data_IF_541695674031
#
_entry.id   IF_541695674031
#
_cell.length_a   1.000
_cell.length_b   1.000
_cell.length_c   1.000
_cell.angle_alpha   90.00
_cell.angle_beta   90.00
_cell.angle_gamma   90.00
#
_symmetry.space_group_name_H-M   'P 1'
#
loop_
_entity.id
_entity.type
_entity.pdbx_description
1 polymer ?
2 non-polymer ?
3 non-polymer ?
4 non-polymer ?
5 non-polymer ?
6 non-polymer ?
7 non-polymer ?
8 water ?
#
# COMPACT_ATOMS: atom_id res chain seq x y z
N UNK A 3 -25.90 15.80 12.78
CA UNK A 3 -24.92 15.40 13.80
C UNK A 3 -23.82 14.57 13.16
N UNK A 4 -22.67 14.51 13.83
CA UNK A 4 -21.51 13.83 13.26
C UNK A 4 -21.70 12.32 13.26
N UNK A 5 -21.05 11.62 12.36
CA UNK A 5 -21.01 10.15 12.47
C UNK A 5 -20.27 9.76 13.74
N UNK A 6 -20.76 8.71 14.40
CA UNK A 6 -20.18 8.21 15.64
C UNK A 6 -19.18 7.13 15.26
N UNK A 7 -17.91 7.53 15.13
CA UNK A 7 -16.88 6.65 14.58
C UNK A 7 -15.60 6.76 15.39
N UNK A 8 -14.81 5.69 15.31
CA UNK A 8 -13.48 5.57 15.91
C UNK A 8 -12.50 5.34 14.78
N UNK A 9 -11.71 6.36 14.44
CA UNK A 9 -10.82 6.27 13.29
C UNK A 9 -9.59 5.45 13.56
N UNK A 10 -9.40 4.97 14.80
CA UNK A 10 -8.35 4.01 15.12
C UNK A 10 -8.89 2.59 15.22
N UNK A 11 -10.17 2.37 14.90
CA UNK A 11 -10.81 1.06 14.97
C UNK A 11 -10.82 0.42 13.57
N UNK A 12 -10.17 -0.73 13.44
CA UNK A 12 -10.12 -1.37 12.13
C UNK A 12 -11.49 -1.69 11.56
N UNK A 13 -12.50 -1.86 12.42
CA UNK A 13 -13.84 -2.15 11.91
C UNK A 13 -14.42 -0.98 11.14
N UNK A 14 -14.00 0.26 11.44
CA UNK A 14 -14.45 1.39 10.65
C UNK A 14 -14.06 1.23 9.18
N UNK A 15 -12.83 0.81 8.93
CA UNK A 15 -12.29 0.73 7.58
C UNK A 15 -12.77 -0.51 6.84
N UNK A 16 -13.30 -1.49 7.56
CA UNK A 16 -13.91 -2.63 6.91
C UNK A 16 -15.35 -2.35 6.52
N UNK A 17 -15.87 -1.20 6.92
CA UNK A 17 -17.23 -0.80 6.62
C UNK A 17 -17.26 -0.07 5.28
N UNK A 18 -18.19 -0.49 4.44
CA UNK A 18 -18.48 0.18 3.20
C UNK A 18 -19.31 1.44 3.43
N UNK A 19 -19.54 1.84 4.67
CA UNK A 19 -20.09 3.16 4.95
C UNK A 19 -19.01 4.12 5.48
N UNK A 20 -17.73 3.76 5.40
CA UNK A 20 -16.67 4.70 5.74
C UNK A 20 -16.73 5.92 4.83
N UNK A 21 -16.97 5.72 3.53
CA UNK A 21 -16.94 6.88 2.66
C UNK A 21 -18.11 7.81 2.95
N UNK A 22 -19.24 7.26 3.42
CA UNK A 22 -20.35 8.11 3.85
C UNK A 22 -19.93 8.98 5.03
N UNK A 23 -19.17 8.41 5.96
CA UNK A 23 -18.66 9.19 7.09
C UNK A 23 -17.66 10.24 6.61
N UNK A 24 -16.75 9.86 5.71
CA UNK A 24 -15.81 10.83 5.17
C UNK A 24 -16.54 12.00 4.53
N UNK A 25 -17.59 11.70 3.76
CA UNK A 25 -18.34 12.75 3.07
C UNK A 25 -18.87 13.76 4.07
N UNK A 26 -19.40 13.30 5.20
CA UNK A 26 -19.89 14.23 6.21
C UNK A 26 -18.75 15.08 6.77
N UNK A 27 -17.61 14.46 7.05
CA UNK A 27 -16.43 15.16 7.54
C UNK A 27 -16.05 16.28 6.59
N UNK A 28 -15.95 15.96 5.30
CA UNK A 28 -15.47 16.96 4.34
C UNK A 28 -16.43 18.12 4.25
N UNK A 29 -17.74 17.88 4.41
CA UNK A 29 -18.73 18.93 4.29
C UNK A 29 -18.96 19.71 5.57
N UNK A 30 -18.60 19.17 6.73
CA UNK A 30 -19.01 19.77 7.99
C UNK A 30 -17.89 20.08 8.98
N UNK A 31 -16.79 19.33 8.92
CA UNK A 31 -15.66 19.56 9.83
C UNK A 31 -14.42 18.95 9.19
N UNK A 32 -13.82 19.65 8.24
CA UNK A 32 -12.80 19.01 7.39
C UNK A 32 -11.65 18.43 8.19
N UNK A 33 -11.23 19.11 9.24
CA UNK A 33 -10.28 18.53 10.20
C UNK A 33 -11.16 18.04 11.35
N UNK A 34 -11.49 16.76 11.29
CA UNK A 34 -12.51 16.12 12.10
C UNK A 34 -11.91 15.60 13.38
N UNK A 35 -12.71 15.63 14.46
CA UNK A 35 -12.37 14.88 15.68
C UNK A 35 -13.36 13.76 15.89
N UNK A 36 -12.85 12.53 16.04
CA UNK A 36 -13.73 11.38 16.14
C UNK A 36 -14.26 11.26 17.57
N UNK A 37 -14.92 10.13 17.88
CA UNK A 37 -15.62 10.00 19.15
C UNK A 37 -14.69 10.04 20.34
N UNK A 38 -13.40 9.78 20.13
CA UNK A 38 -12.40 9.82 21.18
C UNK A 38 -11.55 11.08 21.11
N UNK A 39 -11.87 11.99 20.23
CA UNK A 39 -11.11 13.20 20.08
C UNK A 39 -9.93 13.14 19.14
N UNK A 40 -9.72 12.01 18.46
CA UNK A 40 -8.62 11.89 17.51
C UNK A 40 -8.87 12.75 16.27
N UNK A 41 -7.90 13.58 15.94
CA UNK A 41 -8.02 14.51 14.82
C UNK A 41 -7.63 13.85 13.51
N UNK A 42 -8.32 14.22 12.44
CA UNK A 42 -8.08 13.63 11.13
C UNK A 42 -8.40 14.63 10.03
N UNK A 43 -7.45 14.84 9.12
CA UNK A 43 -7.67 15.67 7.95
C UNK A 43 -8.38 14.87 6.89
N UNK A 44 -9.61 15.29 6.54
CA UNK A 44 -10.46 14.53 5.63
C UNK A 44 -10.52 15.09 4.22
N UNK A 45 -10.15 16.36 4.01
CA UNK A 45 -10.26 16.93 2.67
C UNK A 45 -8.92 16.84 1.98
N UNK A 46 -8.97 16.81 0.65
CA UNK A 46 -7.74 16.86 -0.12
C UNK A 46 -6.91 18.08 0.26
N UNK A 47 -7.55 19.24 0.34
CA UNK A 47 -6.84 20.47 0.70
C UNK A 47 -6.13 20.36 2.05
N UNK A 48 -6.81 19.83 3.07
CA UNK A 48 -6.19 19.71 4.38
C UNK A 48 -5.05 18.70 4.37
N UNK A 49 -5.23 17.57 3.67
CA UNK A 49 -4.14 16.61 3.61
C UNK A 49 -2.92 17.23 2.94
N UNK A 50 -3.11 17.88 1.79
CA UNK A 50 -2.00 18.48 1.06
C UNK A 50 -1.34 19.57 1.89
N UNK A 51 -2.14 20.42 2.54
CA UNK A 51 -1.57 21.50 3.33
C UNK A 51 -0.77 20.97 4.51
N UNK A 52 -1.18 19.84 5.10
CA UNK A 52 -0.39 19.24 6.17
C UNK A 52 0.88 18.62 5.64
N UNK A 53 0.80 17.95 4.49
CA UNK A 53 1.99 17.35 3.88
C UNK A 53 3.04 18.40 3.54
N UNK A 54 2.58 19.60 3.14
CA UNK A 54 3.48 20.67 2.74
C UNK A 54 4.06 21.43 3.92
N UNK A 55 3.70 21.05 5.15
CA UNK A 55 4.16 21.72 6.37
C UNK A 55 4.77 20.70 7.34
N UNK A 56 5.83 20.03 6.92
CA UNK A 56 6.39 18.97 7.77
C UNK A 56 6.99 19.46 9.07
N UNK A 57 7.35 20.75 9.19
CA UNK A 57 7.89 21.22 10.46
C UNK A 57 6.80 21.40 11.50
N UNK A 58 5.56 21.57 11.07
CA UNK A 58 4.43 21.62 11.97
C UNK A 58 3.79 20.24 12.15
N UNK A 59 3.74 19.46 11.08
CA UNK A 59 3.13 18.13 11.05
C UNK A 59 4.25 17.11 10.82
N UNK A 60 4.80 16.61 11.91
CA UNK A 60 6.05 15.86 11.91
C UNK A 60 5.79 14.36 11.82
N UNK A 61 6.75 13.65 11.22
CA UNK A 61 6.71 12.19 11.21
C UNK A 61 7.48 11.57 12.37
N UNK A 62 8.18 12.38 13.16
CA UNK A 62 9.13 11.86 14.14
C UNK A 62 8.48 11.35 15.41
N UNK A 63 7.17 11.47 15.55
CA UNK A 63 6.45 10.75 16.59
C UNK A 63 5.96 9.38 16.18
N UNK A 64 6.22 8.96 14.96
CA UNK A 64 5.69 7.72 14.42
C UNK A 64 4.41 7.96 13.64
N UNK A 65 4.15 7.08 12.67
CA UNK A 65 3.05 7.31 11.75
C UNK A 65 1.78 6.53 12.11
N UNK A 66 1.75 5.88 13.28
CA UNK A 66 0.53 5.25 13.80
C UNK A 66 0.02 5.98 15.03
N UNK A 67 -1.28 5.87 15.35
CA UNK A 67 -1.86 6.78 16.36
C UNK A 67 -1.42 6.55 17.79
N UNK A 68 -1.03 5.34 18.16
CA UNK A 68 -0.69 5.12 19.57
C UNK A 68 0.52 4.21 19.71
N UNK A 69 1.52 4.42 18.85
CA UNK A 69 2.76 3.69 18.82
C UNK A 69 3.90 4.69 18.64
N UNK A 70 5.05 4.47 19.26
CA UNK A 70 6.17 5.41 19.14
C UNK A 70 6.92 5.25 17.83
N UNK A 71 7.81 6.20 17.58
CA UNK A 71 8.66 6.16 16.39
C UNK A 71 9.66 5.02 16.45
N UNK A 72 9.91 4.43 15.29
CA UNK A 72 10.99 3.49 15.07
C UNK A 72 12.06 4.10 14.19
N UNK A 73 13.28 3.56 14.21
CA UNK A 73 14.39 4.20 13.47
C UNK A 73 14.45 3.80 12.01
N UNK A 74 13.46 4.29 11.26
CA UNK A 74 13.38 4.10 9.82
C UNK A 74 12.91 5.39 9.20
N UNK A 75 13.05 5.49 7.86
CA UNK A 75 12.86 6.78 7.21
C UNK A 75 11.46 7.33 7.40
N UNK A 76 10.44 6.48 7.42
CA UNK A 76 9.07 7.00 7.44
C UNK A 76 8.73 7.63 8.78
N UNK A 77 9.54 7.36 9.81
CA UNK A 77 9.37 7.97 11.12
C UNK A 77 10.40 9.05 11.40
N UNK A 78 10.99 9.63 10.35
CA UNK A 78 11.99 10.68 10.47
C UNK A 78 11.61 11.93 9.70
N UNK A 79 12.15 13.05 10.17
CA UNK A 79 12.00 14.34 9.53
C UNK A 79 13.30 14.73 8.86
N UNK A 80 13.21 15.63 7.90
CA UNK A 80 14.40 16.20 7.30
C UNK A 80 15.13 17.07 8.33
N UNK A 81 16.46 17.12 8.30
CA UNK A 81 17.33 16.57 7.25
C UNK A 81 17.73 15.09 7.39
N UNK A 82 17.54 14.48 8.55
CA UNK A 82 17.93 13.09 8.72
C UNK A 82 17.17 12.20 7.75
N UNK A 83 15.88 12.46 7.58
CA UNK A 83 15.08 11.66 6.65
C UNK A 83 15.63 11.73 5.24
N UNK A 84 16.06 12.91 4.80
CA UNK A 84 16.52 13.05 3.41
C UNK A 84 17.78 12.24 3.14
N UNK A 85 18.70 12.22 4.10
CA UNK A 85 19.90 11.40 3.95
C UNK A 85 19.53 9.93 3.86
N UNK A 86 18.64 9.48 4.75
CA UNK A 86 18.24 8.07 4.75
C UNK A 86 17.57 7.70 3.44
N UNK A 87 16.68 8.57 2.96
CA UNK A 87 15.98 8.28 1.72
C UNK A 87 16.92 8.27 0.52
N UNK A 88 17.88 9.20 0.47
CA UNK A 88 18.86 9.18 -0.62
C UNK A 88 19.67 7.91 -0.63
N UNK A 89 19.99 7.39 0.56
CA UNK A 89 20.73 6.15 0.66
C UNK A 89 19.92 4.98 0.13
N UNK A 90 18.67 4.88 0.58
CA UNK A 90 17.81 3.77 0.18
C UNK A 90 17.41 3.92 -1.28
N UNK A 91 17.39 5.15 -1.80
CA UNK A 91 16.98 5.38 -3.18
C UNK A 91 17.84 4.63 -4.19
N UNK A 92 19.06 4.23 -3.83
CA UNK A 92 19.87 3.43 -4.74
C UNK A 92 19.14 2.19 -5.23
N UNK A 93 18.23 1.64 -4.44
CA UNK A 93 17.48 0.51 -4.89
C UNK A 93 16.24 0.82 -5.70
N UNK A 94 15.94 2.10 -5.93
CA UNK A 94 14.67 2.52 -6.51
C UNK A 94 14.88 3.60 -7.57
N UNK A 95 16.07 3.68 -8.14
CA UNK A 95 16.25 4.56 -9.30
C UNK A 95 15.34 4.11 -10.42
N UNK A 96 14.98 5.06 -11.29
CA UNK A 96 13.99 4.77 -12.31
C UNK A 96 14.46 3.68 -13.25
N UNK A 97 15.76 3.63 -13.55
CA UNK A 97 16.23 2.61 -14.48
C UNK A 97 16.25 1.23 -13.82
N UNK A 98 16.68 1.15 -12.55
CA UNK A 98 16.71 -0.14 -11.86
C UNK A 98 15.31 -0.74 -11.75
N UNK A 99 14.33 0.10 -11.42
CA UNK A 99 12.96 -0.39 -11.31
C UNK A 99 12.44 -0.81 -12.67
N UNK A 100 12.61 0.03 -13.69
CA UNK A 100 12.11 -0.33 -15.01
C UNK A 100 12.76 -1.61 -15.53
N UNK A 101 14.03 -1.85 -15.16
CA UNK A 101 14.69 -3.07 -15.60
C UNK A 101 14.06 -4.34 -15.06
N UNK A 102 13.23 -4.25 -14.02
CA UNK A 102 12.59 -5.43 -13.46
C UNK A 102 11.39 -5.89 -14.28
N UNK A 103 11.06 -5.18 -15.36
CA UNK A 103 9.81 -5.45 -16.07
C UNK A 103 9.73 -6.90 -16.53
N UNK A 104 10.80 -7.42 -17.16
CA UNK A 104 10.74 -8.80 -17.66
C UNK A 104 10.55 -9.80 -16.53
N UNK A 105 11.27 -9.62 -15.42
CA UNK A 105 11.16 -10.58 -14.33
C UNK A 105 9.78 -10.52 -13.68
N UNK A 106 9.22 -9.32 -13.53
CA UNK A 106 7.88 -9.20 -12.96
C UNK A 106 6.86 -9.82 -13.89
N UNK A 107 7.00 -9.59 -15.20
CA UNK A 107 6.09 -10.18 -16.18
C UNK A 107 6.15 -11.70 -16.11
N UNK A 108 7.35 -12.26 -15.98
CA UNK A 108 7.46 -13.71 -15.89
C UNK A 108 6.75 -14.24 -14.65
N UNK A 109 6.84 -13.53 -13.52
CA UNK A 109 6.09 -13.95 -12.34
C UNK A 109 4.59 -13.90 -12.59
N UNK A 110 4.12 -12.82 -13.24
CA UNK A 110 2.70 -12.75 -13.54
C UNK A 110 2.26 -13.93 -14.38
N UNK A 111 3.05 -14.29 -15.40
CA UNK A 111 2.61 -15.38 -16.27
C UNK A 111 2.65 -16.71 -15.56
N UNK A 112 3.62 -16.90 -14.65
CA UNK A 112 3.66 -18.12 -13.85
C UNK A 112 2.43 -18.22 -12.96
N UNK A 113 2.06 -17.10 -12.31
CA UNK A 113 0.90 -17.12 -11.44
C UNK A 113 -0.39 -17.38 -12.21
N UNK A 114 -0.54 -16.76 -13.38
CA UNK A 114 -1.74 -17.01 -14.19
C UNK A 114 -1.72 -18.44 -14.73
N UNK A 115 -0.53 -18.95 -15.08
CA UNK A 115 -0.44 -20.35 -15.52
C UNK A 115 -0.99 -21.31 -14.46
N UNK A 116 -0.84 -20.96 -13.19
CA UNK A 116 -1.25 -21.85 -12.12
C UNK A 116 -2.75 -21.97 -12.01
N UNK A 117 -3.52 -21.03 -12.55
CA UNK A 117 -4.97 -21.06 -12.42
C UNK A 117 -5.70 -21.11 -13.76
N UNK A 118 -5.03 -20.81 -14.88
CA UNK A 118 -5.77 -20.56 -16.12
C UNK A 118 -6.54 -21.77 -16.63
N UNK A 119 -6.13 -22.98 -16.28
CA UNK A 119 -6.88 -24.16 -16.73
C UNK A 119 -8.10 -24.45 -15.87
N UNK A 120 -8.25 -23.78 -14.73
CA UNK A 120 -9.29 -24.13 -13.76
C UNK A 120 -10.62 -23.47 -14.07
N UNK A 121 -10.60 -22.29 -14.66
CA UNK A 121 -11.81 -21.53 -14.90
C UNK A 121 -12.33 -20.79 -13.70
N UNK A 122 -11.64 -20.85 -12.57
CA UNK A 122 -12.03 -20.14 -11.37
C UNK A 122 -10.78 -19.98 -10.53
N UNK A 123 -10.67 -18.85 -9.84
CA UNK A 123 -9.65 -18.72 -8.81
C UNK A 123 -10.13 -17.68 -7.81
N UNK A 124 -9.43 -17.58 -6.70
CA UNK A 124 -9.61 -16.48 -5.76
C UNK A 124 -8.59 -15.44 -6.18
N UNK A 125 -9.07 -14.34 -6.76
CA UNK A 125 -8.15 -13.36 -7.31
C UNK A 125 -7.17 -12.85 -6.25
N UNK A 126 -7.64 -12.71 -5.02
CA UNK A 126 -6.76 -12.25 -3.94
C UNK A 126 -5.69 -13.29 -3.62
N UNK A 127 -6.11 -14.50 -3.31
CA UNK A 127 -5.17 -15.53 -2.87
C UNK A 127 -4.18 -15.92 -3.95
N UNK A 128 -4.66 -15.96 -5.21
CA UNK A 128 -3.92 -16.61 -6.28
C UNK A 128 -3.17 -15.65 -7.19
N UNK A 129 -3.55 -14.38 -7.22
CA UNK A 129 -2.90 -13.42 -8.12
C UNK A 129 -2.46 -12.16 -7.38
N UNK A 130 -3.38 -11.50 -6.68
CA UNK A 130 -3.06 -10.19 -6.11
C UNK A 130 -2.08 -10.27 -4.95
N UNK A 131 -2.23 -11.24 -4.08
CA UNK A 131 -1.34 -11.32 -2.93
C UNK A 131 0.02 -11.92 -3.30
N UNK A 132 0.10 -12.99 -4.10
CA UNK A 132 1.42 -13.57 -4.35
C UNK A 132 2.33 -12.73 -5.20
N UNK A 133 1.82 -11.92 -6.13
CA UNK A 133 2.74 -11.23 -7.03
C UNK A 133 3.63 -10.27 -6.30
N UNK A 134 3.11 -9.35 -5.49
CA UNK A 134 4.01 -8.37 -4.83
C UNK A 134 4.97 -9.03 -3.88
N UNK A 135 4.57 -10.13 -3.25
CA UNK A 135 5.48 -10.86 -2.38
C UNK A 135 6.61 -11.51 -3.17
N UNK A 136 6.30 -12.05 -4.33
CA UNK A 136 7.34 -12.68 -5.13
C UNK A 136 8.34 -11.65 -5.64
N UNK A 137 7.84 -10.47 -6.03
CA UNK A 137 8.72 -9.42 -6.52
C UNK A 137 9.67 -8.95 -5.43
N UNK A 138 9.11 -8.59 -4.26
CA UNK A 138 9.97 -8.11 -3.19
C UNK A 138 10.82 -9.27 -2.64
N UNK A 139 10.26 -10.48 -2.60
CA UNK A 139 11.04 -11.62 -2.16
C UNK A 139 12.27 -11.83 -3.04
N UNK A 140 12.09 -11.71 -4.36
CA UNK A 140 13.23 -11.89 -5.25
C UNK A 140 14.27 -10.79 -5.06
N UNK A 141 13.83 -9.57 -4.74
CA UNK A 141 14.74 -8.47 -4.44
C UNK A 141 15.52 -8.77 -3.16
N UNK A 142 14.90 -9.43 -2.19
CA UNK A 142 15.52 -9.70 -0.90
C UNK A 142 16.21 -11.06 -0.82
N UNK A 143 16.23 -11.83 -1.90
CA UNK A 143 16.89 -13.13 -1.87
C UNK A 143 16.10 -14.26 -1.24
N UNK A 144 14.78 -14.13 -1.16
CA UNK A 144 13.93 -15.16 -0.57
C UNK A 144 13.72 -16.28 -1.57
N UNK A 145 13.98 -17.52 -1.14
CA UNK A 145 13.72 -18.66 -2.01
C UNK A 145 12.23 -18.69 -2.34
N UNK A 146 11.84 -19.09 -3.54
CA UNK A 146 10.41 -19.10 -3.87
C UNK A 146 9.57 -19.88 -2.87
N UNK A 147 10.09 -21.01 -2.37
CA UNK A 147 9.31 -21.83 -1.45
C UNK A 147 9.27 -21.25 -0.04
N UNK A 148 9.98 -20.17 0.24
CA UNK A 148 9.91 -19.46 1.50
C UNK A 148 9.09 -18.17 1.42
N UNK A 149 8.49 -17.87 0.27
CA UNK A 149 7.70 -16.64 0.16
C UNK A 149 6.53 -16.64 1.13
N UNK A 150 5.88 -17.80 1.30
CA UNK A 150 4.71 -17.83 2.17
C UNK A 150 5.08 -17.52 3.62
N UNK A 151 6.26 -17.96 4.04
CA UNK A 151 6.75 -17.63 5.37
C UNK A 151 6.89 -16.13 5.54
N UNK A 152 7.51 -15.48 4.57
CA UNK A 152 7.66 -14.03 4.64
C UNK A 152 6.32 -13.32 4.56
N UNK A 153 5.39 -13.86 3.78
CA UNK A 153 4.05 -13.27 3.71
C UNK A 153 3.37 -13.32 5.07
N UNK A 154 3.55 -14.44 5.79
CA UNK A 154 2.98 -14.55 7.14
C UNK A 154 3.58 -13.54 8.09
N UNK A 155 4.92 -13.44 8.11
CA UNK A 155 5.57 -12.43 8.96
C UNK A 155 5.04 -11.03 8.63
N UNK A 156 4.90 -10.73 7.34
CA UNK A 156 4.43 -9.42 6.92
C UNK A 156 3.00 -9.17 7.39
N UNK A 157 2.15 -10.19 7.29
CA UNK A 157 0.79 -10.09 7.80
C UNK A 157 0.80 -9.79 9.29
N UNK A 158 1.63 -10.54 10.04
CA UNK A 158 1.74 -10.30 11.47
C UNK A 158 2.09 -8.85 11.74
N UNK A 159 3.10 -8.34 11.03
CA UNK A 159 3.64 -7.04 11.35
C UNK A 159 2.68 -5.93 10.95
N UNK A 160 1.99 -6.08 9.81
CA UNK A 160 1.04 -5.05 9.41
C UNK A 160 -0.21 -5.09 10.28
N UNK A 161 -0.54 -6.26 10.86
CA UNK A 161 -1.64 -6.30 11.82
C UNK A 161 -1.27 -5.49 13.07
N UNK A 162 -0.01 -5.57 13.50
CA UNK A 162 0.43 -4.78 14.64
C UNK A 162 0.26 -3.29 14.38
N UNK A 163 0.55 -2.86 13.15
CA UNK A 163 0.44 -1.45 12.79
C UNK A 163 -1.00 -1.02 12.65
N UNK A 164 -1.91 -1.98 12.48
CA UNK A 164 -3.30 -1.77 12.10
C UNK A 164 -4.26 -1.89 13.27
N UNK A 165 -3.75 -2.00 14.49
CA UNK A 165 -4.59 -2.19 15.65
C UNK A 165 -3.80 -1.81 16.90
N UNK A 166 -4.44 -1.97 18.06
CA UNK A 166 -3.77 -1.98 19.36
C UNK A 166 -3.77 -3.44 19.80
N UNK A 167 -2.62 -4.11 19.68
CA UNK A 167 -2.57 -5.57 19.78
C UNK A 167 -2.69 -6.02 21.23
N UNK A 168 -3.25 -7.21 21.41
CA UNK A 168 -3.18 -7.90 22.69
C UNK A 168 -1.73 -8.30 22.98
N UNK A 169 -1.50 -8.87 24.17
CA UNK A 169 -0.16 -9.29 24.53
C UNK A 169 0.33 -10.42 23.63
N UNK A 170 -0.55 -11.36 23.29
CA UNK A 170 -0.13 -12.49 22.46
C UNK A 170 0.17 -12.06 21.04
N UNK A 171 -0.62 -11.14 20.47
CA UNK A 171 -0.31 -10.62 19.14
C UNK A 171 0.93 -9.73 19.16
N UNK A 172 1.17 -9.04 20.28
CA UNK A 172 2.45 -8.34 20.44
C UNK A 172 3.62 -9.33 20.40
N UNK A 173 3.49 -10.45 21.11
CA UNK A 173 4.56 -11.43 21.09
C UNK A 173 4.77 -12.01 19.69
N UNK A 174 3.69 -12.27 18.97
CA UNK A 174 3.81 -12.78 17.60
C UNK A 174 4.55 -11.78 16.72
N UNK A 175 4.26 -10.49 16.89
CA UNK A 175 4.94 -9.46 16.12
C UNK A 175 6.43 -9.46 16.43
N UNK A 176 6.78 -9.55 17.71
CA UNK A 176 8.19 -9.52 18.08
C UNK A 176 8.91 -10.77 17.57
N UNK A 177 8.22 -11.91 17.58
CA UNK A 177 8.80 -13.14 17.06
C UNK A 177 9.07 -13.03 15.55
N UNK A 178 8.07 -12.53 14.83
CA UNK A 178 8.23 -12.31 13.39
C UNK A 178 9.38 -11.36 13.11
N UNK A 179 9.48 -10.26 13.86
CA UNK A 179 10.60 -9.36 13.65
C UNK A 179 11.94 -10.06 13.93
N UNK A 180 12.01 -10.85 15.01
CA UNK A 180 13.25 -11.54 15.31
C UNK A 180 13.67 -12.43 14.16
N UNK A 181 12.72 -13.13 13.55
CA UNK A 181 13.05 -14.01 12.45
C UNK A 181 13.49 -13.20 11.23
N UNK A 182 12.80 -12.11 10.94
CA UNK A 182 13.19 -11.24 9.82
C UNK A 182 14.57 -10.66 10.05
N UNK A 183 14.84 -10.22 11.28
CA UNK A 183 16.15 -9.67 11.63
C UNK A 183 17.24 -10.68 11.36
N UNK A 184 17.03 -11.93 11.79
CA UNK A 184 18.03 -12.97 11.59
C UNK A 184 18.31 -13.20 10.12
N UNK A 185 17.24 -13.38 9.32
CA UNK A 185 17.39 -13.62 7.89
C UNK A 185 18.16 -12.47 7.24
N UNK A 186 17.78 -11.24 7.57
CA UNK A 186 18.35 -10.08 6.89
C UNK A 186 19.79 -9.87 7.30
N UNK A 187 20.13 -10.06 8.57
CA UNK A 187 21.54 -9.93 8.97
C UNK A 187 22.39 -11.03 8.35
N UNK A 188 21.83 -12.22 8.11
CA UNK A 188 22.57 -13.23 7.35
C UNK A 188 22.82 -12.75 5.92
N UNK A 189 21.81 -12.15 5.28
CA UNK A 189 22.00 -11.63 3.93
C UNK A 189 23.04 -10.51 3.91
N UNK A 190 22.91 -9.56 4.83
CA UNK A 190 23.86 -8.45 4.90
C UNK A 190 25.29 -8.96 5.01
N UNK A 191 25.54 -9.90 5.92
CA UNK A 191 26.90 -10.39 6.08
C UNK A 191 27.41 -11.05 4.81
N UNK A 192 26.55 -11.81 4.13
CA UNK A 192 26.95 -12.47 2.89
C UNK A 192 27.24 -11.45 1.80
N UNK A 193 26.39 -10.43 1.67
CA UNK A 193 26.58 -9.48 0.58
C UNK A 193 27.72 -8.50 0.85
N UNK A 194 27.97 -8.12 2.11
CA UNK A 194 29.12 -7.29 2.41
C UNK A 194 30.40 -8.01 1.99
N UNK A 195 30.43 -9.34 2.18
CA UNK A 195 31.61 -10.12 1.81
C UNK A 195 31.64 -10.43 0.32
N UNK A 196 30.49 -10.68 -0.28
CA UNK A 196 30.43 -11.12 -1.67
C UNK A 196 29.18 -10.53 -2.32
N UNK A 197 29.27 -9.30 -2.83
CA UNK A 197 28.07 -8.63 -3.35
C UNK A 197 27.49 -9.34 -4.56
N UNK A 198 26.16 -9.31 -4.67
CA UNK A 198 25.49 -9.71 -5.90
C UNK A 198 24.82 -8.47 -6.48
N UNK A 199 23.72 -8.65 -7.19
CA UNK A 199 22.98 -7.50 -7.71
C UNK A 199 21.62 -7.33 -7.06
N UNK A 200 21.42 -7.90 -5.87
CA UNK A 200 20.12 -7.83 -5.21
C UNK A 200 20.05 -6.56 -4.36
N UNK A 201 18.91 -6.39 -3.68
CA UNK A 201 18.65 -5.12 -3.02
C UNK A 201 19.62 -4.87 -1.86
N UNK A 202 19.92 -5.90 -1.06
CA UNK A 202 20.83 -5.67 0.05
C UNK A 202 22.20 -5.30 -0.48
N UNK A 203 22.63 -5.94 -1.59
CA UNK A 203 23.91 -5.58 -2.20
C UNK A 203 23.91 -4.12 -2.63
N UNK A 204 22.85 -3.67 -3.29
CA UNK A 204 22.82 -2.28 -3.76
C UNK A 204 22.80 -1.33 -2.57
N UNK A 205 22.04 -1.68 -1.52
CA UNK A 205 21.95 -0.79 -0.37
C UNK A 205 23.26 -0.74 0.40
N UNK A 206 24.00 -1.84 0.45
CA UNK A 206 25.29 -1.85 1.13
C UNK A 206 26.27 -0.93 0.42
N UNK A 207 26.19 -0.87 -0.90
CA UNK A 207 27.13 -0.07 -1.68
C UNK A 207 26.72 1.40 -1.77
N UNK A 208 25.48 1.72 -1.39
CA UNK A 208 25.01 3.10 -1.49
C UNK A 208 25.82 4.00 -0.57
N UNK A 209 26.23 5.16 -1.09
CA UNK A 209 26.98 6.14 -0.32
C UNK A 209 26.48 7.53 -0.68
N UNK A 210 26.25 8.35 0.34
CA UNK A 210 25.69 9.69 0.18
C UNK A 210 26.33 10.60 1.21
N UNK A 211 26.91 11.71 0.74
CA UNK A 211 27.55 12.67 1.64
C UNK A 211 28.59 11.98 2.52
N UNK A 212 29.31 11.02 1.94
CA UNK A 212 30.27 10.22 2.67
C UNK A 212 29.70 9.25 3.68
N UNK A 213 28.38 9.05 3.69
CA UNK A 213 27.72 8.21 4.68
C UNK A 213 27.22 6.93 4.04
N UNK A 214 27.09 5.88 4.85
CA UNK A 214 26.54 4.60 4.40
C UNK A 214 25.52 4.07 5.41
N UNK A 215 24.74 3.09 4.99
CA UNK A 215 23.76 2.46 5.87
C UNK A 215 24.43 1.43 6.78
N UNK A 216 24.16 1.53 8.07
CA UNK A 216 24.62 0.54 9.02
C UNK A 216 23.77 -0.73 8.91
N UNK A 217 24.27 -1.80 9.55
CA UNK A 217 23.48 -3.03 9.60
C UNK A 217 22.12 -2.79 10.24
N UNK A 218 22.09 -2.06 11.36
CA UNK A 218 20.80 -1.76 12.00
C UNK A 218 19.86 -1.05 11.04
N UNK A 219 20.38 -0.07 10.30
CA UNK A 219 19.54 0.68 9.38
C UNK A 219 19.10 -0.19 8.21
N UNK A 220 19.98 -1.07 7.74
CA UNK A 220 19.59 -1.95 6.64
C UNK A 220 18.45 -2.86 7.04
N UNK A 221 18.48 -3.38 8.27
CA UNK A 221 17.37 -4.22 8.72
C UNK A 221 16.07 -3.42 8.73
N UNK A 222 16.12 -2.22 9.30
CA UNK A 222 14.87 -1.46 9.44
C UNK A 222 14.35 -0.96 8.10
N UNK A 223 15.23 -0.50 7.20
CA UNK A 223 14.75 0.01 5.93
C UNK A 223 14.26 -1.11 5.01
N UNK A 224 14.92 -2.28 5.03
CA UNK A 224 14.38 -3.39 4.22
C UNK A 224 13.08 -3.91 4.82
N UNK A 225 12.90 -3.81 6.14
CA UNK A 225 11.62 -4.18 6.73
C UNK A 225 10.50 -3.27 6.24
N UNK A 226 10.77 -1.95 6.24
CA UNK A 226 9.80 -0.99 5.70
C UNK A 226 9.45 -1.32 4.26
N UNK A 227 10.46 -1.69 3.46
CA UNK A 227 10.24 -2.04 2.06
C UNK A 227 9.42 -3.31 1.94
N UNK A 228 9.77 -4.35 2.74
CA UNK A 228 9.03 -5.61 2.69
C UNK A 228 7.56 -5.36 2.96
N UNK A 229 7.24 -4.58 4.00
CA UNK A 229 5.84 -4.37 4.36
C UNK A 229 5.15 -3.36 3.46
N UNK A 230 5.89 -2.68 2.58
CA UNK A 230 5.30 -1.98 1.46
C UNK A 230 5.18 -2.88 0.26
N UNK A 231 6.21 -3.71 0.05
CA UNK A 231 6.20 -4.60 -1.09
C UNK A 231 5.06 -5.60 -1.07
N UNK A 232 4.74 -6.13 0.11
CA UNK A 232 3.83 -7.27 0.16
C UNK A 232 2.56 -7.07 0.99
N UNK A 233 2.25 -5.85 1.45
CA UNK A 233 0.94 -5.65 2.09
C UNK A 233 0.11 -4.51 1.53
N UNK A 234 0.53 -3.86 0.44
CA UNK A 234 -0.19 -2.70 -0.08
C UNK A 234 -0.70 -2.96 -1.49
N UNK A 235 0.22 -3.13 -2.43
CA UNK A 235 -0.04 -3.35 -3.85
C UNK A 235 -1.13 -4.38 -4.07
N UNK A 236 -1.11 -5.44 -3.26
CA UNK A 236 -2.14 -6.48 -3.36
C UNK A 236 -3.53 -5.89 -3.36
N UNK A 237 -3.78 -4.90 -2.49
CA UNK A 237 -5.14 -4.40 -2.33
C UNK A 237 -5.57 -3.53 -3.50
N UNK A 238 -4.63 -2.82 -4.12
CA UNK A 238 -4.98 -2.10 -5.34
C UNK A 238 -5.21 -3.08 -6.49
N UNK A 239 -4.40 -4.15 -6.58
CA UNK A 239 -4.63 -5.15 -7.62
C UNK A 239 -6.02 -5.77 -7.51
N UNK A 240 -6.40 -6.20 -6.31
CA UNK A 240 -7.70 -6.83 -6.14
C UNK A 240 -8.84 -5.82 -6.27
N UNK A 241 -8.77 -4.74 -5.49
CA UNK A 241 -9.84 -3.78 -5.49
C UNK A 241 -10.00 -3.06 -6.81
N UNK A 242 -8.90 -2.78 -7.48
CA UNK A 242 -8.99 -2.11 -8.76
C UNK A 242 -9.55 -3.01 -9.83
N UNK A 243 -9.13 -4.29 -9.85
CA UNK A 243 -9.71 -5.24 -10.79
C UNK A 243 -11.20 -5.44 -10.50
N UNK A 244 -11.56 -5.42 -9.22
CA UNK A 244 -12.98 -5.53 -8.86
C UNK A 244 -13.80 -4.43 -9.49
N UNK A 245 -13.30 -3.19 -9.50
CA UNK A 245 -14.06 -2.11 -10.12
C UNK A 245 -14.14 -2.28 -11.62
N UNK A 246 -13.09 -2.80 -12.25
CA UNK A 246 -13.18 -3.10 -13.68
C UNK A 246 -14.27 -4.13 -13.96
N UNK A 247 -14.40 -5.12 -13.09
CA UNK A 247 -15.37 -6.19 -13.31
C UNK A 247 -16.78 -5.73 -12.94
N UNK A 248 -16.91 -4.82 -11.98
CA UNK A 248 -18.23 -4.31 -11.61
C UNK A 248 -18.79 -3.38 -12.67
N UNK A 249 -17.93 -2.67 -13.39
CA UNK A 249 -18.28 -1.68 -14.40
C UNK A 249 -17.77 -2.21 -15.73
N UNK A 250 -18.58 -3.07 -16.37
CA UNK A 250 -18.10 -3.78 -17.54
C UNK A 250 -17.67 -2.85 -18.66
N UNK A 251 -18.24 -1.66 -18.74
CA UNK A 251 -17.81 -0.69 -19.76
C UNK A 251 -16.33 -0.35 -19.59
N UNK A 252 -15.86 -0.31 -18.35
CA UNK A 252 -14.46 0.00 -18.08
C UNK A 252 -13.55 -1.16 -18.49
N UNK A 253 -13.96 -2.38 -18.11
CA UNK A 253 -13.25 -3.57 -18.57
C UNK A 253 -13.15 -3.57 -20.09
N UNK A 254 -14.28 -3.29 -20.76
CA UNK A 254 -14.30 -3.36 -22.22
C UNK A 254 -13.40 -2.31 -22.84
N UNK A 255 -13.37 -1.11 -22.26
CA UNK A 255 -12.48 -0.06 -22.76
C UNK A 255 -11.03 -0.52 -22.72
N UNK A 256 -10.61 -1.04 -21.59
CA UNK A 256 -9.21 -1.45 -21.44
C UNK A 256 -8.87 -2.60 -22.37
N UNK A 257 -9.79 -3.53 -22.57
CA UNK A 257 -9.48 -4.69 -23.39
C UNK A 257 -9.26 -4.30 -24.84
N UNK A 258 -10.01 -3.32 -25.34
CA UNK A 258 -9.85 -2.93 -26.73
C UNK A 258 -8.80 -1.86 -26.93
N UNK A 259 -8.33 -1.22 -25.85
CA UNK A 259 -7.29 -0.20 -25.97
C UNK A 259 -6.28 -0.28 -24.85
N UNK A 260 -5.23 -1.10 -25.01
CA UNK A 260 -4.24 -1.24 -23.93
C UNK A 260 -3.52 0.05 -23.59
N UNK A 261 -3.55 1.06 -24.47
CA UNK A 261 -2.90 2.33 -24.16
C UNK A 261 -3.62 3.10 -23.05
N UNK A 262 -4.81 2.66 -22.67
CA UNK A 262 -5.51 3.24 -21.54
C UNK A 262 -5.04 2.67 -20.20
N UNK A 263 -4.12 1.71 -20.20
CA UNK A 263 -3.72 1.10 -18.95
C UNK A 263 -3.09 2.07 -17.96
N UNK A 264 -2.20 2.99 -18.35
CA UNK A 264 -1.63 3.89 -17.32
C UNK A 264 -2.71 4.65 -16.56
N UNK A 265 -3.70 5.22 -17.26
CA UNK A 265 -4.77 5.91 -16.55
C UNK A 265 -5.60 4.97 -15.70
N UNK A 266 -5.79 3.74 -16.17
CA UNK A 266 -6.55 2.78 -15.38
C UNK A 266 -5.85 2.47 -14.07
N UNK A 267 -4.52 2.30 -14.11
CA UNK A 267 -3.78 2.03 -12.89
C UNK A 267 -3.93 3.19 -11.91
N UNK A 268 -3.90 4.43 -12.41
CA UNK A 268 -4.07 5.57 -11.52
C UNK A 268 -5.46 5.60 -10.88
N UNK A 269 -6.50 5.22 -11.63
CA UNK A 269 -7.84 5.19 -11.05
C UNK A 269 -8.01 4.01 -10.09
N UNK A 270 -7.33 2.88 -10.34
CA UNK A 270 -7.33 1.81 -9.36
C UNK A 270 -6.71 2.29 -8.05
N UNK A 271 -5.61 3.04 -8.14
CA UNK A 271 -4.95 3.57 -6.95
C UNK A 271 -5.83 4.57 -6.22
N UNK A 272 -6.44 5.51 -6.96
CA UNK A 272 -7.30 6.49 -6.32
C UNK A 272 -8.39 5.80 -5.51
N UNK A 273 -9.05 4.84 -6.15
CA UNK A 273 -10.24 4.22 -5.60
C UNK A 273 -9.91 3.37 -4.38
N UNK A 274 -8.83 2.59 -4.45
CA UNK A 274 -8.54 1.59 -3.44
C UNK A 274 -7.83 2.13 -2.23
N UNK A 275 -7.01 3.17 -2.41
CA UNK A 275 -6.25 3.81 -1.35
C UNK A 275 -5.90 2.82 -0.24
N UNK A 276 -5.02 1.87 -0.51
CA UNK A 276 -4.78 0.80 0.50
C UNK A 276 -4.28 1.32 1.82
N UNK A 277 -3.47 2.37 1.81
CA UNK A 277 -3.05 3.04 3.02
C UNK A 277 -4.13 4.05 3.39
N UNK A 278 -4.89 3.74 4.46
CA UNK A 278 -6.04 4.54 4.83
C UNK A 278 -5.64 5.79 5.59
N UNK A 279 -4.49 5.76 6.27
CA UNK A 279 -4.03 6.95 6.97
C UNK A 279 -2.56 6.78 7.34
N UNK A 280 -1.88 7.91 7.44
CA UNK A 280 -0.60 8.14 8.14
C UNK A 280 -0.78 9.23 9.15
N UNK A 281 -0.13 9.09 10.29
CA UNK A 281 -0.22 10.10 11.33
C UNK A 281 0.89 11.14 11.21
N UNK A 282 0.59 12.33 11.72
CA UNK A 282 1.55 13.41 11.90
C UNK A 282 1.41 13.89 13.34
N UNK A 283 2.50 14.23 13.98
CA UNK A 283 2.43 14.77 15.34
C UNK A 283 2.65 16.28 15.25
N UNK A 284 1.82 17.03 15.98
CA UNK A 284 1.88 18.48 15.94
C UNK A 284 3.07 18.96 16.76
N UNK A 285 3.85 19.86 16.20
CA UNK A 285 4.98 20.44 16.94
C UNK A 285 4.63 21.76 17.62
N UNK A 286 3.41 22.26 17.43
CA UNK A 286 2.96 23.50 18.03
C UNK A 286 1.44 23.52 17.96
N UNK A 287 0.82 24.29 18.86
CA UNK A 287 -0.60 24.58 18.72
C UNK A 287 -0.84 25.28 17.40
N UNK A 288 -1.93 24.94 16.72
CA UNK A 288 -2.20 25.58 15.44
C UNK A 288 -3.67 25.49 15.10
N UNK A 289 -4.16 26.51 14.41
CA UNK A 289 -5.52 26.50 13.88
C UNK A 289 -5.40 26.03 12.43
N UNK A 290 -5.94 24.85 12.15
CA UNK A 290 -5.71 24.17 10.88
C UNK A 290 -7.06 23.89 10.20
N UNK A 291 -7.33 24.62 9.12
CA UNK A 291 -8.59 24.49 8.38
C UNK A 291 -9.78 24.41 9.32
N UNK A 292 -9.77 25.31 10.31
CA UNK A 292 -10.91 25.54 11.16
C UNK A 292 -10.93 24.76 12.44
N UNK A 293 -9.95 23.89 12.68
CA UNK A 293 -9.90 23.09 13.90
C UNK A 293 -8.63 23.43 14.67
N UNK A 294 -8.80 23.72 15.95
CA UNK A 294 -7.67 23.93 16.84
C UNK A 294 -7.00 22.60 17.17
N UNK A 295 -5.69 22.54 16.93
CA UNK A 295 -4.87 21.38 17.21
C UNK A 295 -3.82 21.74 18.25
N UNK A 296 -3.44 20.75 19.05
CA UNK A 296 -2.55 20.94 20.19
C UNK A 296 -1.19 20.30 19.95
N UNK A 297 -0.14 21.01 20.35
CA UNK A 297 1.20 20.44 20.30
C UNK A 297 1.21 19.08 20.98
N UNK A 298 1.81 18.10 20.31
CA UNK A 298 1.98 16.77 20.86
C UNK A 298 0.93 15.76 20.47
N UNK A 299 -0.21 16.20 19.96
CA UNK A 299 -1.23 15.25 19.52
C UNK A 299 -0.95 14.81 18.10
N UNK A 300 -1.50 13.65 17.74
CA UNK A 300 -1.40 13.13 16.38
C UNK A 300 -2.66 13.40 15.58
N UNK A 301 -2.46 13.80 14.35
CA UNK A 301 -3.44 13.93 13.30
C UNK A 301 -3.29 12.89 12.22
N UNK A 302 -4.38 12.21 11.86
CA UNK A 302 -4.48 11.30 10.70
C UNK A 302 -4.59 12.09 9.41
N UNK A 303 -3.85 11.67 8.41
CA UNK A 303 -4.12 12.06 7.02
C UNK A 303 -4.98 10.98 6.40
N UNK A 304 -6.24 11.31 6.05
CA UNK A 304 -7.16 10.28 5.53
C UNK A 304 -7.09 10.24 4.00
N UNK A 305 -6.20 9.38 3.49
CA UNK A 305 -5.93 9.42 2.05
C UNK A 305 -7.11 8.95 1.23
N UNK A 306 -7.86 7.95 1.69
CA UNK A 306 -9.04 7.56 0.93
C UNK A 306 -10.07 8.69 0.90
N UNK A 307 -10.28 9.35 2.03
CA UNK A 307 -11.21 10.48 2.05
C UNK A 307 -10.80 11.56 1.04
N UNK A 308 -9.52 11.90 1.02
CA UNK A 308 -9.03 12.90 0.08
C UNK A 308 -9.25 12.47 -1.36
N UNK A 309 -9.08 11.18 -1.63
CA UNK A 309 -9.23 10.63 -2.98
C UNK A 309 -10.67 10.64 -3.45
N UNK A 310 -11.63 10.87 -2.56
CA UNK A 310 -13.05 10.96 -2.94
C UNK A 310 -13.59 12.37 -2.69
N UNK A 311 -12.70 13.35 -2.64
CA UNK A 311 -13.07 14.75 -2.39
C UNK A 311 -13.55 15.37 -3.70
N UNK A 312 -14.85 15.68 -3.74
CA UNK A 312 -15.49 16.30 -4.89
C UNK A 312 -14.89 17.65 -5.25
N UNK A 313 -14.18 18.30 -4.33
CA UNK A 313 -13.52 19.56 -4.70
C UNK A 313 -12.43 19.34 -5.74
N UNK A 314 -11.87 18.12 -5.82
CA UNK A 314 -10.78 17.82 -6.71
C UNK A 314 -11.18 16.82 -7.78
N UNK A 315 -11.98 15.81 -7.42
CA UNK A 315 -12.37 14.73 -8.30
C UNK A 315 -13.86 14.84 -8.58
N UNK A 316 -14.20 15.24 -9.79
CA UNK A 316 -15.60 15.32 -10.20
C UNK A 316 -16.22 13.93 -10.17
N UNK A 317 -17.42 13.83 -9.61
CA UNK A 317 -18.16 12.58 -9.47
C UNK A 317 -17.21 11.51 -8.92
N UNK A 318 -16.70 11.70 -7.70
CA UNK A 318 -15.67 10.79 -7.19
C UNK A 318 -16.11 9.34 -7.01
N UNK A 319 -17.41 9.08 -6.87
CA UNK A 319 -17.88 7.71 -6.77
C UNK A 319 -18.08 7.05 -8.12
N UNK A 320 -17.66 7.72 -9.19
CA UNK A 320 -17.62 7.11 -10.51
C UNK A 320 -16.20 6.59 -10.76
N UNK A 321 -16.09 5.29 -11.02
CA UNK A 321 -14.80 4.73 -11.40
C UNK A 321 -14.60 5.00 -12.90
N UNK A 322 -13.56 5.77 -13.24
CA UNK A 322 -13.34 6.23 -14.61
C UNK A 322 -11.86 6.11 -14.94
N UNK A 323 -11.49 5.06 -15.70
CA UNK A 323 -10.08 4.83 -15.99
C UNK A 323 -9.45 5.94 -16.82
N UNK A 324 -10.26 6.81 -17.43
CA UNK A 324 -9.77 7.87 -18.29
C UNK A 324 -9.55 9.18 -17.54
N UNK A 325 -9.85 9.22 -16.26
CA UNK A 325 -9.72 10.43 -15.45
C UNK A 325 -8.42 11.16 -15.72
N UNK A 326 -8.52 12.42 -16.11
CA UNK A 326 -7.35 13.27 -16.34
C UNK A 326 -7.77 14.70 -16.04
N UNK A 327 -7.20 15.35 -15.01
CA UNK A 327 -6.14 14.83 -14.14
C UNK A 327 -6.66 13.80 -13.17
N UNK A 328 -5.74 13.09 -12.54
CA UNK A 328 -6.05 12.15 -11.49
C UNK A 328 -4.92 12.23 -10.46
N UNK A 329 -4.85 13.35 -9.76
CA UNK A 329 -3.77 13.64 -8.82
C UNK A 329 -4.11 13.10 -7.43
N UNK A 330 -4.32 11.79 -7.38
CA UNK A 330 -4.71 11.16 -6.14
C UNK A 330 -3.56 11.11 -5.16
N UNK A 331 -3.91 10.84 -3.90
CA UNK A 331 -2.97 10.80 -2.79
C UNK A 331 -2.79 9.39 -2.23
N UNK A 332 -2.98 8.35 -3.05
CA UNK A 332 -2.77 6.98 -2.54
C UNK A 332 -1.34 6.77 -2.04
N UNK A 333 -0.36 7.42 -2.70
CA UNK A 333 1.05 7.36 -2.33
C UNK A 333 1.47 8.54 -1.46
N UNK A 334 0.51 9.33 -0.98
CA UNK A 334 0.85 10.54 -0.27
C UNK A 334 1.36 11.66 -1.18
N UNK A 335 2.12 12.56 -0.56
CA UNK A 335 2.62 13.77 -1.21
C UNK A 335 3.72 14.34 -0.35
N UNK A 336 4.72 14.95 -1.00
CA UNK A 336 5.69 15.68 -0.24
C UNK A 336 6.92 14.84 0.11
N UNK A 337 7.56 15.13 1.23
CA UNK A 337 8.87 14.53 1.43
C UNK A 337 8.79 13.03 1.68
N UNK A 338 7.65 12.50 2.11
CA UNK A 338 7.51 11.07 2.35
C UNK A 338 6.78 10.32 1.23
N UNK A 339 6.49 10.99 0.12
CA UNK A 339 5.86 10.37 -1.05
C UNK A 339 6.45 9.00 -1.34
N UNK A 340 5.57 8.02 -1.51
CA UNK A 340 5.97 6.61 -1.51
C UNK A 340 7.20 6.37 -2.39
N UNK A 341 8.26 5.84 -1.76
CA UNK A 341 9.47 5.54 -2.48
C UNK A 341 9.28 4.39 -3.47
N UNK A 342 8.33 3.49 -3.21
CA UNK A 342 8.07 2.36 -4.05
C UNK A 342 7.01 2.58 -5.11
N UNK A 343 6.64 3.83 -5.36
CA UNK A 343 5.48 4.10 -6.21
C UNK A 343 5.70 3.57 -7.63
N UNK A 344 6.91 3.68 -8.16
CA UNK A 344 7.14 3.24 -9.53
C UNK A 344 7.06 1.72 -9.61
N UNK A 345 7.62 1.03 -8.61
CA UNK A 345 7.58 -0.43 -8.60
C UNK A 345 6.13 -0.91 -8.44
N UNK A 346 5.37 -0.28 -7.55
CA UNK A 346 3.96 -0.67 -7.40
C UNK A 346 3.20 -0.47 -8.71
N UNK A 347 3.39 0.67 -9.37
CA UNK A 347 2.70 0.93 -10.64
C UNK A 347 3.09 -0.09 -11.70
N UNK A 348 4.36 -0.48 -11.74
CA UNK A 348 4.82 -1.46 -12.71
C UNK A 348 4.19 -2.83 -12.45
N UNK A 349 4.16 -3.27 -11.18
CA UNK A 349 3.49 -4.52 -10.85
C UNK A 349 2.03 -4.48 -11.27
N UNK A 350 1.35 -3.38 -10.93
CA UNK A 350 -0.07 -3.28 -11.24
C UNK A 350 -0.30 -3.33 -12.75
N UNK A 351 0.53 -2.61 -13.50
CA UNK A 351 0.39 -2.59 -14.95
C UNK A 351 0.63 -3.97 -15.56
N UNK A 352 1.71 -4.63 -15.14
CA UNK A 352 2.07 -5.87 -15.79
C UNK A 352 1.05 -6.97 -15.49
N UNK A 353 0.54 -7.03 -14.25
CA UNK A 353 -0.38 -8.11 -13.92
C UNK A 353 -1.74 -7.78 -14.62
N UNK A 354 -2.18 -6.52 -14.57
CA UNK A 354 -3.47 -6.18 -15.17
C UNK A 354 -3.47 -6.39 -16.68
N UNK A 355 -2.38 -6.04 -17.37
CA UNK A 355 -2.36 -6.27 -18.81
C UNK A 355 -2.50 -7.75 -19.13
N UNK A 356 -1.92 -8.61 -18.31
CA UNK A 356 -1.97 -10.05 -18.56
C UNK A 356 -3.31 -10.66 -18.17
N UNK A 357 -3.92 -10.16 -17.09
CA UNK A 357 -5.27 -10.56 -16.73
C UNK A 357 -6.24 -10.22 -17.85
N UNK A 358 -6.17 -8.99 -18.37
CA UNK A 358 -7.07 -8.59 -19.44
C UNK A 358 -6.93 -9.47 -20.67
N UNK A 359 -5.70 -9.86 -21.01
CA UNK A 359 -5.53 -10.59 -22.25
C UNK A 359 -5.65 -12.10 -22.08
N UNK A 360 -5.33 -12.64 -20.92
CA UNK A 360 -5.34 -14.08 -20.72
C UNK A 360 -6.62 -14.59 -20.07
N UNK A 361 -7.33 -13.73 -19.35
CA UNK A 361 -8.62 -14.05 -18.74
C UNK A 361 -9.67 -13.07 -19.28
N UNK A 362 -9.87 -13.05 -20.61
CA UNK A 362 -10.59 -11.91 -21.22
C UNK A 362 -12.06 -11.81 -20.85
N UNK A 363 -12.69 -12.90 -20.39
CA UNK A 363 -14.09 -12.85 -19.97
C UNK A 363 -14.24 -13.00 -18.46
N UNK A 364 -13.21 -12.57 -17.71
CA UNK A 364 -13.25 -12.61 -16.27
C UNK A 364 -14.51 -11.97 -15.70
N UNK A 365 -15.09 -12.60 -14.70
CA UNK A 365 -16.22 -12.01 -14.01
C UNK A 365 -16.21 -12.43 -12.55
N UNK A 366 -16.82 -11.58 -11.74
CA UNK A 366 -17.00 -11.85 -10.32
C UNK A 366 -18.06 -12.93 -10.09
N UNK A 367 -17.79 -13.82 -9.14
CA UNK A 367 -18.81 -14.79 -8.74
C UNK A 367 -19.89 -14.14 -7.90
N UNK A 368 -19.50 -13.30 -6.95
CA UNK A 368 -20.47 -12.68 -6.07
C UNK A 368 -20.23 -11.19 -6.01
N UNK A 369 -21.29 -10.46 -5.70
CA UNK A 369 -21.32 -9.00 -5.68
C UNK A 369 -20.43 -8.45 -4.56
N UNK A 370 -20.04 -7.20 -4.72
CA UNK A 370 -19.22 -6.50 -3.73
C UNK A 370 -19.81 -6.59 -2.33
N UNK A 371 -21.13 -6.56 -2.21
CA UNK A 371 -21.75 -6.41 -0.90
C UNK A 371 -21.50 -7.59 0.02
N UNK A 372 -21.06 -8.74 -0.50
CA UNK A 372 -20.76 -9.88 0.35
C UNK A 372 -19.26 -10.16 0.42
N UNK A 373 -18.44 -9.29 -0.17
CA UNK A 373 -17.00 -9.50 -0.15
C UNK A 373 -16.42 -8.66 0.99
N UNK A 374 -15.87 -9.27 2.02
CA UNK A 374 -15.41 -8.47 3.16
C UNK A 374 -14.06 -7.81 2.91
N UNK A 375 -13.91 -6.66 3.55
CA UNK A 375 -12.66 -5.93 3.66
C UNK A 375 -12.00 -6.28 4.98
N UNK A 376 -10.68 -6.27 4.99
CA UNK A 376 -9.92 -6.61 6.19
C UNK A 376 -10.14 -5.54 7.26
N UNK A 377 -10.63 -5.91 8.44
CA UNK A 377 -10.59 -4.99 9.58
C UNK A 377 -9.15 -4.66 9.91
N UNK A 378 -8.76 -3.41 9.64
CA UNK A 378 -7.43 -2.91 9.95
C UNK A 378 -7.51 -1.40 9.88
N UNK A 379 -6.81 -0.70 10.78
CA UNK A 379 -6.92 0.75 10.82
C UNK A 379 -5.82 1.45 10.02
N UNK A 380 -5.01 0.69 9.28
CA UNK A 380 -3.85 1.25 8.59
C UNK A 380 -3.87 0.90 7.11
N UNK A 381 -3.68 -0.38 6.79
CA UNK A 381 -3.69 -0.88 5.41
C UNK A 381 -4.81 -1.89 5.29
N UNK A 382 -5.65 -1.73 4.26
CA UNK A 382 -6.79 -2.63 4.13
C UNK A 382 -7.25 -2.74 2.70
N UNK A 383 -7.88 -3.88 2.43
CA UNK A 383 -8.48 -4.19 1.15
C UNK A 383 -9.21 -5.52 1.24
N UNK A 384 -9.52 -6.08 0.09
CA UNK A 384 -10.36 -7.29 0.05
C UNK A 384 -9.67 -8.51 0.65
N UNK A 385 -10.43 -9.30 1.39
CA UNK A 385 -9.94 -10.57 1.89
C UNK A 385 -9.94 -11.65 0.82
N UNK A 386 -10.93 -11.64 -0.05
CA UNK A 386 -11.20 -12.71 -1.00
C UNK A 386 -11.95 -12.11 -2.19
N UNK A 387 -11.76 -12.70 -3.36
CA UNK A 387 -12.48 -12.24 -4.54
C UNK A 387 -12.56 -13.37 -5.56
N UNK A 388 -13.51 -14.28 -5.35
CA UNK A 388 -13.73 -15.37 -6.31
C UNK A 388 -14.13 -14.83 -7.68
N UNK A 389 -13.47 -15.35 -8.71
CA UNK A 389 -13.70 -14.95 -10.10
C UNK A 389 -13.73 -16.19 -10.97
N UNK A 390 -14.46 -16.10 -12.09
CA UNK A 390 -14.52 -17.19 -13.07
C UNK A 390 -14.17 -16.64 -14.44
N UNK A 391 -13.79 -17.56 -15.34
CA UNK A 391 -13.29 -17.24 -16.66
C UNK A 391 -13.26 -18.51 -17.49
N UNK A 392 -13.26 -18.35 -18.78
CA UNK A 392 -13.09 -19.48 -19.67
C UNK A 392 -11.66 -20.01 -19.57
N UNK A 393 -11.46 -21.30 -19.31
CA UNK A 393 -10.10 -21.83 -19.16
C UNK A 393 -9.28 -21.70 -20.43
N UNK A 394 -7.96 -21.71 -20.24
CA UNK A 394 -6.99 -21.62 -21.33
C UNK A 394 -5.75 -22.38 -20.93
N UNK A 395 -4.91 -22.78 -21.90
CA UNK A 395 -3.68 -23.50 -21.56
C UNK A 395 -2.60 -22.56 -21.05
N UNK A 396 -1.71 -23.06 -20.20
CA UNK A 396 -0.61 -22.22 -19.71
C UNK A 396 0.38 -21.87 -20.81
N UNK A 397 1.11 -20.78 -20.57
CA UNK A 397 2.24 -20.42 -21.45
C UNK A 397 3.46 -21.28 -21.15
N UNK A 398 3.73 -21.54 -19.87
CA UNK A 398 4.85 -22.39 -19.48
C UNK A 398 6.10 -21.65 -19.10
X LIG B 1 5.76 5.59 1.91
X LIG B 1 1.56 4.11 0.01
X LIG B 1 3.88 0.53 -2.23
X LIG B 1 7.96 1.70 0.05
X LIG B 1 4.41 5.52 1.59
X LIG B 1 3.37 6.44 2.02
X LIG B 1 2.22 6.02 1.50
X LIG B 1 2.49 4.83 0.71
X LIG B 1 0.81 6.64 1.67
X LIG B 1 3.56 7.67 2.93
X LIG B 1 3.33 8.94 2.11
X LIG B 1 3.00 10.15 2.97
X LIG B 1 2.86 10.04 4.23
X LIG B 1 2.86 11.24 2.35
X LIG B 1 1.80 3.01 -0.75
X LIG B 1 0.86 2.33 -1.61
X LIG B 1 1.51 1.33 -2.22
X LIG B 1 2.90 1.36 -1.78
X LIG B 1 -0.61 2.72 -1.74
X LIG B 1 1.01 0.33 -3.25
X LIG B 1 -0.09 0.57 -3.97
X LIG B 1 5.20 0.54 -1.83
X LIG B 1 6.23 -0.37 -2.30
X LIG B 1 7.36 -0.07 -1.64
X LIG B 1 7.08 1.05 -0.76
X LIG B 1 5.99 -1.46 -3.36
X LIG B 1 8.75 -0.71 -1.77
X LIG B 1 9.07 -1.57 -2.73
X LIG B 1 7.73 2.88 0.71
X LIG B 1 8.70 3.60 1.52
X LIG B 1 8.09 4.67 2.05
X LIG B 1 6.71 4.65 1.58
X LIG B 1 10.16 3.17 1.72
X LIG B 1 8.69 5.74 2.98
X LIG B 1 9.10 6.98 2.16
X LIG B 1 9.61 8.10 3.06
X LIG B 1 10.33 9.02 2.54
X LIG B 1 9.26 8.10 4.27
X LIG B 1 3.85 4.55 0.79
X LIG B 1 3.04 2.39 -0.88
X LIG B 1 5.74 1.38 -0.89
X LIG B 1 6.52 3.53 0.77
X LIG B 1 4.80 2.99 -0.09
X LIG B 1 0.63 4.42 0.09
X LIG B 1 3.63 -0.15 -2.89
X LIG B 1 8.85 1.30 0.16
X LIG B 1 0.64 6.80 2.62
X LIG B 1 0.14 6.03 1.31
X LIG B 1 0.77 7.50 1.18
X LIG B 1 4.47 7.67 3.28
X LIG B 1 2.93 7.63 3.67
X LIG B 1 2.59 8.79 1.51
X LIG B 1 4.13 9.14 1.61
X LIG B 1 -0.93 3.04 -0.89
X LIG B 1 -1.12 1.95 -2.03
X LIG B 1 -0.69 3.44 -2.40
X LIG B 1 1.48 -0.49 -3.37
X LIG B 1 -0.40 -0.09 -4.63
X LIG B 1 -0.58 1.40 -3.86
X LIG B 1 5.08 -1.78 -3.30
X LIG B 1 6.60 -2.20 -3.20
X LIG B 1 6.15 -1.10 -4.25
X LIG B 1 9.43 -0.48 -1.12
X LIG B 1 9.97 -1.94 -2.77
X LIG B 1 8.41 -1.82 -3.39
X LIG B 1 10.62 3.82 2.27
X LIG B 1 10.60 3.10 0.86
X LIG B 1 10.18 2.29 2.17
X LIG B 1 9.47 5.37 3.42
X LIG B 1 8.03 6.00 3.64
X LIG B 1 8.35 7.29 1.66
X LIG B 1 9.81 6.72 1.55
X LIG B 1 6.05 6.37 2.40
X LIG C 1 -7.98 21.59 -3.81
X LIG C 1 -8.10 22.10 -4.95
X LIG C 1 -8.89 21.24 -3.00
X LIG C 1 -6.53 21.36 -3.33
X LIG C 1 -6.06 22.20 -3.32
X LIG C 1 -6.09 20.74 -3.92
X LIG C 1 -6.55 21.00 -2.42
X LIG D 1 4.28 1.92 1.70
X LIG D 1 3.22 2.33 2.57
X LIG D 1 3.02 1.49 3.78
X LIG D 1 4.07 1.68 4.72
X LIG D 1 4.07 0.69 5.75
X LIG D 1 4.93 1.10 6.89
X LIG D 1 5.59 -0.05 7.43
X LIG D 1 6.10 0.17 8.75
X LIG D 1 6.80 -1.08 9.25
X LIG D 1 6.84 -1.08 10.67
X LIG D 1 6.89 -2.38 11.27
X LIG D 1 6.97 -2.23 12.77
X LIG D 1 6.34 -3.30 13.46
X LIG E 1 -10.55 22.20 3.58
X LIG F 1 16.91 -5.45 -6.20
X LIG G 1 14.32 12.65 12.68
X LIG H 1 -20.22 10.86 -6.99
X LIG I 1 6.62 23.59 7.68
X LIG J 1 4.70 1.65 7.68
X LIG J 1 4.63 0.54 6.86
X LIG J 1 3.58 0.44 5.78
X LIG J 1 3.88 1.06 4.44
X LIG J 1 2.86 1.47 3.60
X LIG J 1 3.14 1.99 2.36
X LIG J 1 7.38 0.78 10.03
X LIG J 1 6.45 0.67 8.96
X LIG J 1 8.92 -1.02 9.43
X LIG J 1 4.37 2.08 1.87
X LIG J 1 6.39 -0.46 8.17
X LIG J 1 9.18 0.16 11.59
X LIG J 1 5.47 -0.53 7.14
X LIG J 1 5.17 1.22 3.96
X LIG J 1 5.60 1.72 8.72
X LIG J 1 7.31 -1.60 11.35
X LIG J 1 6.92 -1.45 12.67
X LIG J 1 6.12 -2.41 13.25
X LIG J 1 5.70 -3.49 12.52
X LIG J 1 6.09 -3.64 11.21
X LIG J 1 6.90 -2.70 10.62
X LIG J 1 5.36 1.75 2.71
X LIG J 1 8.34 -0.41 10.59
X LIG J 1 4.13 2.38 7.52
X LIG J 1 3.39 -0.51 5.63
X LIG J 1 2.76 0.86 6.12
X LIG J 1 1.96 1.38 3.90
X LIG J 1 2.43 2.30 1.83
X LIG J 1 7.44 1.55 10.43
X LIG J 1 6.97 -1.19 8.33
X LIG J 1 5.43 -1.31 6.61
X LIG J 1 5.90 0.96 4.50
X LIG J 1 5.63 2.49 9.27
X LIG J 1 7.21 -0.71 13.17
X LIG J 1 5.85 -2.32 14.15
X LIG J 1 5.15 -4.15 12.92
X LIG J 1 5.81 -4.38 10.71
X LIG J 1 7.17 -2.79 9.72
X LIG J 1 6.25 1.90 2.42
#
# INVERSE_FOLDING_TARGET
GTEAPDVDLADGNFYASREARAAYRWMRANQPVFRDRNGLAAASTYQAVIDAERQPELFSNAGGIRPDQPALPMMIDMDDPAHLLRRKLVNAGFTRKRVKDKEASIAALCDTLIDAVCERGECDFVRDLAAPLPMAVIGDMLGVRPEQRDMFLRWSDDLVTFLSSHVSQEDFQITMDAFAAYNDFTRATIAARRADPTDDLVSVLVSSEVDGERLSDDELVMETLLILIGGDETTRHTLSGGTEQLLRNRDQWDLLQRDPSLLPGAIEEMLRWTAPVKNMCRVLTADTEFHGTALCAGEKMMLLFESANFDEAVFCEPEKFDVQRNPNSHLAFGFGTHFCLGNQLARLELSLMTERVLRRLPDLRLVADDSVLPLRPANFVSGLESMPVVFTPSPPLG
HEM CHA CHB CHC CHD C1A C2A C3A C4A CMA CAA CBA CGA O1A O2A C1B C2B C3B C4B CMB CAB CBB C1C C2C C3C C4C CMC CAC CBC C1D C2D C3D C4D CMD CAD CBD CGD O1D O2D NA NB NC ND FE HHB HHC HHD HMA HMAA HMAB HAA HAAA HBA HBAA HMB HMBA HMBB HAB HBB HBBA HMC HMCA HMCB HAC HBC HBCA HMD HMDA HMDB HAD HADA HBD HBDA HHA
ACT C O OXT CH3 H1 H2 H3
PG4 O1 C1 C2 O2 C3 C4 O3 C5 C6 O4 C7 C8 O5
BR BR
BR BR
BR BR
CL CL
CL CL
EIQ C11 C4 C5 C6 C7 C8 N1 C1 O1 N2 C2 O2 C3 C10 C12 C13 C14 C15 C16 C17 C18 C9 S1 H10 H4 H5 H6 H7 H1 H2 H3 H9 H11 H12 H13 H14 H15 H16 H8
#
